data_IF_137760412240
#
_entry.id   IF_137760412240
#
_cell.length_a   1.000
_cell.length_b   1.000
_cell.length_c   1.000
_cell.angle_alpha   90.00
_cell.angle_beta   90.00
_cell.angle_gamma   90.00
#
_symmetry.space_group_name_H-M   'P 1'
#
loop_
_entity.id
_entity.type
_entity.pdbx_description
1 polymer ?
#
# COMPACT_ATOMS: atom_id res chain seq x y z
N UNK A 1 18.88 -15.36 0.52
CA UNK A 1 17.70 -15.08 -0.59
C UNK A 1 18.33 -13.46 -1.04
N UNK A 2 18.43 -13.00 -2.29
CA UNK A 2 18.50 -11.36 -2.48
C UNK A 2 17.79 -11.22 -3.75
N UNK A 3 17.30 -9.69 -3.87
CA UNK A 3 16.85 -9.24 -4.84
C UNK A 3 16.89 -9.16 -6.35
N UNK A 4 16.40 -9.77 -7.16
CA UNK A 4 16.66 -9.78 -8.45
C UNK A 4 17.29 -8.33 -8.97
N UNK A 5 18.26 -8.49 -9.57
CA UNK A 5 18.69 -7.01 -10.38
C UNK A 5 17.69 -6.01 -10.77
N UNK A 6 17.79 -4.95 -10.89
CA UNK A 6 16.30 -4.27 -10.69
C UNK A 6 16.63 -2.77 -11.05
N UNK A 7 16.09 -1.95 -11.77
CA UNK A 7 16.12 -0.09 -12.16
C UNK A 7 14.78 0.07 -11.37
N UNK A 8 14.46 1.62 -11.35
CA UNK A 8 13.71 1.96 -10.99
C UNK A 8 12.89 2.09 -9.67
N UNK A 9 13.22 1.51 -8.89
CA UNK A 9 12.59 0.83 -7.43
C UNK A 9 12.73 2.25 -6.64
N UNK A 10 12.07 2.07 -5.59
CA UNK A 10 12.03 2.84 -4.64
C UNK A 10 12.21 2.51 -3.09
N UNK A 11 13.34 3.22 -2.18
CA UNK A 11 13.46 2.54 -1.44
C UNK A 11 13.27 3.17 -0.19
N UNK A 12 13.14 3.06 1.31
CA UNK A 12 13.10 4.18 2.10
C UNK A 12 14.02 3.45 3.48
N UNK A 13 14.04 3.90 4.64
CA UNK A 13 14.58 3.74 5.71
C UNK A 13 13.86 3.55 7.21
N UNK A 14 13.50 2.28 7.92
CA UNK A 14 13.13 2.61 9.49
C UNK A 14 13.78 1.72 10.11
N UNK A 15 14.45 2.60 11.44
CA UNK A 15 15.75 2.33 11.86
C UNK A 15 17.11 1.58 10.90
N UNK A 16 17.07 -0.04 11.68
CA UNK A 16 18.63 -0.48 11.01
C UNK A 16 18.10 -0.99 9.52
N UNK A 17 16.82 -0.94 9.08
CA UNK A 17 16.38 -2.04 7.65
C UNK A 17 16.26 -1.05 7.09
N UNK A 18 16.44 -1.44 5.37
CA UNK A 18 15.90 -0.51 4.51
C UNK A 18 15.04 -1.54 3.89
N UNK A 19 14.04 -0.94 3.38
CA UNK A 19 12.93 -1.43 2.45
C UNK A 19 13.13 -0.84 1.15
N UNK A 20 13.22 -2.12 0.29
CA UNK A 20 12.64 -1.80 -1.10
C UNK A 20 11.60 -2.50 -1.68
N UNK A 21 11.05 -1.50 -2.79
CA UNK A 21 9.57 -2.00 -3.40
C UNK A 21 9.85 -1.74 -5.05
N UNK A 22 9.27 -2.26 -5.81
CA UNK A 22 8.94 -2.92 -7.07
C UNK A 22 10.16 -2.63 -7.88
N UNK A 23 10.17 -1.55 -8.59
CA UNK A 23 11.21 -1.76 -9.94
C UNK A 23 10.85 -2.62 -11.12
N UNK A 24 11.71 -2.71 -11.86
CA UNK A 24 11.81 -3.42 -13.18
C UNK A 24 13.19 -3.68 -13.58
N UNK A 25 13.31 -5.18 -14.31
CA UNK A 25 14.31 -5.40 -15.20
C UNK A 25 13.71 -5.59 -16.65
N UNK A 26 14.83 -5.90 -17.39
CA UNK A 26 14.91 -5.36 -19.36
C UNK A 26 13.07 -6.11 -19.58
N UNK A 27 12.61 -7.21 -18.66
CA UNK A 27 11.64 -8.34 -18.89
C UNK A 27 10.56 -8.16 -18.45
N UNK A 28 10.43 -7.50 -17.03
CA UNK A 28 9.36 -7.70 -16.31
C UNK A 28 9.51 -6.43 -14.78
N UNK A 29 8.14 -6.35 -14.85
CA UNK A 29 8.02 -5.15 -13.47
C UNK A 29 7.78 -5.98 -11.96
N UNK A 30 7.96 -5.44 -11.32
CA UNK A 30 8.16 -6.02 -9.92
C UNK A 30 7.24 -5.52 -8.92
N UNK A 31 6.21 -6.12 -8.30
CA UNK A 31 5.43 -6.17 -7.23
C UNK A 31 5.92 -6.54 -5.78
N UNK A 32 6.94 -7.12 -5.19
CA UNK A 32 7.87 -7.62 -4.31
C UNK A 32 8.36 -6.25 -3.57
N UNK A 33 8.41 -6.66 -2.25
CA UNK A 33 9.02 -5.94 -1.18
C UNK A 33 9.94 -6.96 -0.35
N UNK A 34 11.31 -5.89 -0.10
CA UNK A 34 12.34 -6.69 0.41
C UNK A 34 12.85 -5.14 1.44
N UNK A 35 13.55 -6.15 2.51
CA UNK A 35 14.42 -5.41 3.30
C UNK A 35 15.57 -5.78 3.62
N UNK A 36 16.26 -4.94 3.54
CA UNK A 36 18.27 -4.99 3.91
C UNK A 36 18.42 -4.92 5.14
N UNK A 37 19.10 -5.28 6.25
CA UNK A 37 18.84 -5.43 7.61
C UNK A 37 20.62 -4.73 7.46
N UNK A 38 21.13 -3.49 8.18
CA UNK A 38 22.12 -3.15 8.27
C UNK A 38 22.99 -3.78 9.26
N UNK A 39 22.80 -4.18 10.21
CA UNK A 39 23.62 -4.75 10.93
C UNK A 39 24.16 -6.36 10.28
N UNK A 40 23.29 -7.12 9.70
CA UNK A 40 23.58 -8.62 9.55
C UNK A 40 24.07 -8.35 8.01
N UNK A 41 23.69 -7.58 7.28
CA UNK A 41 23.52 -7.39 5.78
C UNK A 41 23.06 -8.69 4.93
N UNK A 42 21.90 -8.68 5.69
CA UNK A 42 20.66 -9.89 4.99
C UNK A 42 19.59 -9.34 4.42
N UNK A 43 18.54 -9.94 3.50
CA UNK A 43 18.04 -9.35 2.39
C UNK A 43 16.95 -10.51 3.15
N UNK A 44 15.50 -9.98 3.14
CA UNK A 44 14.07 -10.69 3.92
C UNK A 44 13.27 -10.28 2.64
N UNK A 45 12.57 -11.11 2.35
CA UNK A 45 11.33 -11.15 1.56
C UNK A 45 10.28 -11.02 2.21
N UNK A 46 9.52 -9.95 2.08
CA UNK A 46 8.17 -9.44 2.81
C UNK A 46 6.86 -10.11 1.72
N UNK A 47 6.12 -10.94 2.41
CA UNK A 47 5.10 -11.30 1.39
C UNK A 47 4.14 -11.12 1.23
N UNK A 48 3.72 -10.31 2.53
CA UNK A 48 2.57 -9.21 3.19
C UNK A 48 2.70 -8.05 2.75
N UNK A 49 3.60 -7.52 1.94
CA UNK A 49 4.07 -5.98 1.86
C UNK A 49 3.91 -6.28 0.50
N UNK A 50 3.73 -7.31 -0.39
CA UNK A 50 3.99 -6.55 -1.93
C UNK A 50 2.73 -5.84 -2.55
N UNK A 51 3.18 -5.38 -3.24
CA UNK A 51 1.98 -4.43 -4.42
C UNK A 51 0.98 -5.00 -5.15
N UNK A 52 -0.49 -4.53 -5.03
CA UNK A 52 -1.48 -5.13 -5.71
C UNK A 52 -1.08 -5.22 -7.04
N UNK A 53 0.04 -4.03 -7.46
CA UNK A 53 0.23 -4.74 -9.14
C UNK A 53 1.49 -4.36 -9.21
N UNK A 54 2.50 -5.03 -10.48
CA UNK A 54 4.46 -4.59 -10.29
C UNK A 54 4.18 -3.03 -10.62
N UNK A 55 5.03 -2.22 -9.75
CA UNK A 55 5.37 -0.86 -10.88
C UNK A 55 6.55 -0.96 -10.81
N UNK A 56 7.35 0.20 -11.63
CA UNK A 56 8.58 1.33 -11.36
C UNK A 56 8.25 2.49 -12.10
N UNK A 57 9.47 2.92 -11.74
CA UNK A 57 9.05 4.44 -12.20
C UNK A 57 7.98 5.09 -10.71
N UNK A 58 7.83 4.58 -10.09
CA UNK A 58 6.87 5.07 -8.54
C UNK A 58 7.48 6.15 -7.84
N UNK A 59 7.27 6.53 -6.94
CA UNK A 59 7.30 7.65 -5.76
C UNK A 59 6.76 6.78 -4.71
N UNK A 60 8.12 6.38 -3.56
CA UNK A 60 7.48 5.73 -1.99
C UNK A 60 7.81 6.54 -1.20
N UNK A 61 7.39 6.66 0.01
CA UNK A 61 7.85 7.36 1.44
C UNK A 61 7.11 6.22 2.38
N UNK A 62 8.17 6.40 3.65
CA UNK A 62 7.42 5.37 4.48
C UNK A 62 7.53 6.50 6.01
N UNK A 63 6.46 6.44 6.55
CA UNK A 63 6.07 7.17 8.19
C UNK A 63 6.95 5.90 8.96
N UNK A 64 8.06 6.03 9.43
CA UNK A 64 8.83 5.12 10.13
C UNK A 64 8.18 5.20 11.75
N UNK A 65 7.31 6.16 12.39
CA UNK A 65 6.41 6.22 13.39
C UNK A 65 5.23 4.78 13.75
N UNK A 66 4.58 4.50 12.02
CA UNK A 66 3.78 4.21 12.32
C UNK A 66 4.00 2.70 11.43
N UNK A 67 5.20 2.54 11.04
CA UNK A 67 5.39 1.23 10.01
C UNK A 67 5.01 1.18 9.00
N UNK A 68 4.33 2.84 7.67
CA UNK A 68 3.42 2.21 6.87
C UNK A 68 4.66 2.84 5.67
N UNK A 69 4.15 2.51 4.45
CA UNK A 69 4.84 3.01 3.20
C UNK A 69 3.99 2.82 2.72
N UNK A 70 4.20 4.16 1.85
CA UNK A 70 3.11 4.79 0.80
C UNK A 70 3.33 4.75 -0.78
N UNK A 71 2.70 4.38 -1.65
CA UNK A 71 3.48 4.05 -2.94
C UNK A 71 2.56 4.72 -4.08
N UNK A 72 2.99 6.10 -4.55
CA UNK A 72 1.97 7.00 -5.68
C UNK A 72 2.76 6.45 -7.06
N UNK A 73 1.58 6.32 -7.70
CA UNK A 73 1.53 6.15 -9.10
C UNK A 73 2.67 4.82 -9.98
N UNK A 74 3.70 5.72 -11.03
CA UNK A 74 4.70 5.31 -11.84
C UNK A 74 3.65 3.99 -12.83
N UNK A 75 4.55 2.91 -13.59
CA UNK A 75 4.61 2.05 -14.54
C UNK A 75 4.01 0.91 -14.28
N UNK A 76 2.55 0.13 -14.81
CA UNK A 76 2.59 -1.66 -14.10
C UNK A 76 2.83 -2.22 -15.08
N UNK A 77 3.45 -1.66 -16.32
CA UNK A 77 4.06 -2.81 -17.20
C UNK A 77 5.15 -2.28 -18.02
N UNK A 78 6.26 -3.33 -18.43
CA UNK A 78 7.16 -2.89 -19.48
C UNK A 78 6.98 -2.72 -20.96
N UNK A 79 5.77 -3.47 -21.38
CA UNK A 79 5.73 -3.63 -22.31
C UNK A 79 4.54 -2.41 -22.94
N UNK A 80 3.29 -2.41 -22.08
CA UNK A 80 2.23 -1.28 -22.52
C UNK A 80 2.79 -0.07 -21.62
N UNK A 81 3.54 -0.13 -21.13
CA UNK A 81 3.86 1.46 -20.10
C UNK A 81 2.86 2.26 -19.57
N UNK A 82 2.08 1.79 -19.40
CA UNK A 82 0.40 1.99 -18.76
C UNK A 82 0.91 2.71 -17.15
N UNK A 83 1.06 4.29 -17.33
CA UNK A 83 1.11 5.05 -16.25
C UNK A 83 0.08 4.97 -15.50
N UNK A 84 0.12 4.87 -13.53
CA UNK A 84 -1.09 4.60 -12.57
C UNK A 84 -0.72 6.21 -12.00
N UNK A 85 -2.09 7.14 -11.28
CA UNK A 85 -2.07 7.55 -10.33
C UNK A 85 -2.58 6.93 -9.22
N UNK A 86 -2.40 5.52 -9.34
CA UNK A 86 -2.66 4.99 -7.94
C UNK A 86 -2.13 4.74 -6.96
N UNK A 87 -2.28 5.07 -6.03
CA UNK A 87 -1.92 5.15 -4.10
C UNK A 87 -2.46 4.09 -3.82
N UNK A 88 -1.05 3.26 -3.13
CA UNK A 88 -0.98 2.26 -2.46
C UNK A 88 -0.15 2.14 -1.03
N UNK A 89 -0.83 1.79 -0.28
CA UNK A 89 -0.43 1.68 1.41
C UNK A 89 0.20 0.33 1.81
N UNK A 90 0.87 -0.01 2.26
CA UNK A 90 1.26 -1.40 3.13
C UNK A 90 2.37 -0.74 4.26
N UNK A 91 1.98 -1.92 5.48
CA UNK A 91 2.24 -2.11 6.76
C UNK A 91 3.88 -2.56 6.44
N UNK A 92 4.98 -2.21 7.02
CA UNK A 92 5.93 -2.49 7.20
C UNK A 92 6.61 -3.04 8.78
N UNK A 93 5.90 -2.53 9.49
CA UNK A 93 5.96 -3.25 11.12
C UNK A 93 4.50 -3.47 11.59
N UNK A 94 4.20 -3.50 12.85
CA UNK A 94 3.03 -3.75 13.32
C UNK A 94 2.71 -2.16 13.76
N UNK A 95 1.41 -1.74 13.57
CA UNK A 95 1.36 -0.07 13.90
C UNK A 95 1.10 0.21 15.26
N UNK A 96 1.18 1.19 16.07
CA UNK A 96 1.17 1.26 17.42
C UNK A 96 -0.49 1.76 17.74
N UNK A 97 -0.84 0.98 19.10
CA UNK A 97 -2.42 0.66 19.16
C UNK A 97 -2.81 1.82 19.22
N UNK A 98 -2.36 3.35 19.50
CA UNK A 98 -2.93 4.53 18.83
C UNK A 98 -3.05 4.70 17.94
N UNK A 99 -2.30 4.37 16.30
CA UNK A 99 -2.42 4.64 15.11
C UNK A 99 -3.89 3.40 15.06
N UNK A 100 -3.65 2.03 15.12
CA UNK A 100 -5.12 1.66 14.82
C UNK A 100 -6.11 2.27 15.36
N UNK A 101 -6.33 2.44 16.57
CA UNK A 101 -7.71 3.11 17.31
C UNK A 101 -8.05 4.46 16.70
N UNK A 102 -6.96 4.93 16.06
CA UNK A 102 -7.52 6.26 15.36
C UNK A 102 -7.94 6.09 13.36
N UNK A 103 -7.49 5.29 13.01
CA UNK A 103 -8.21 4.47 11.79
C UNK A 103 -9.59 3.91 12.26
N UNK A 104 -9.28 3.27 13.00
CA UNK A 104 -11.35 2.56 13.55
C UNK A 104 -11.95 3.92 13.96
N UNK A 105 -12.01 4.84 14.37
CA UNK A 105 -12.58 5.86 15.28
C UNK A 105 -12.97 6.96 13.63
N UNK A 106 -11.62 6.93 12.41
CA UNK A 106 -12.14 7.56 11.33
C UNK A 106 -12.66 6.87 10.40
N UNK A 107 -12.43 5.94 10.71
CA UNK A 107 -13.58 4.90 9.51
C UNK A 107 -15.03 4.34 10.06
N UNK A 108 -15.30 4.17 11.71
CA UNK A 108 -16.59 4.44 12.20
C UNK A 108 -17.21 6.11 11.74
N UNK A 109 -16.35 7.24 11.89
CA UNK A 109 -17.15 8.34 11.67
C UNK A 109 -17.62 8.64 9.98
N UNK A 110 -16.59 7.77 9.22
CA UNK A 110 -16.85 8.13 7.63
C UNK A 110 -18.03 7.34 6.91
N UNK A 111 -18.48 6.06 8.28
CA UNK A 111 -19.72 5.45 8.45
C UNK A 111 -20.89 5.81 8.40
N UNK A 112 -20.92 6.77 9.53
CA UNK A 112 -21.72 7.34 9.80
C UNK A 112 -22.35 8.60 8.74
N UNK A 113 -21.30 9.20 8.15
CA UNK A 113 -21.54 10.65 7.49
C UNK A 113 -22.05 10.08 6.08
N UNK A 114 -22.04 8.99 5.87
CA UNK A 114 -23.06 8.07 4.49
C UNK A 114 -24.03 7.89 5.40
N UNK A 115 -24.38 7.56 6.53
CA UNK A 115 -25.74 6.81 6.53
C UNK A 115 -26.38 8.17 6.80
N UNK A 116 -26.13 9.40 7.03
CA UNK A 116 -26.91 10.77 7.71
C UNK A 116 -27.05 10.85 5.98
N UNK A 117 -26.36 11.08 4.93
CA UNK A 117 -26.40 11.56 3.93
C UNK A 117 -27.78 10.84 3.00
N UNK A 118 -27.78 9.58 3.42
CA UNK A 118 -28.73 8.48 3.28
C UNK A 118 -30.18 8.70 3.82
N UNK A 119 -30.00 9.62 4.82
CA UNK A 119 -31.26 9.43 5.37
C UNK A 119 -31.61 10.60 5.10
N UNK A 120 -31.15 11.94 4.69
CA UNK A 120 -31.83 12.73 4.09
C UNK A 120 -32.24 13.23 2.93
N UNK A 121 -31.65 11.96 1.45
CA UNK A 121 -32.47 11.92 0.46
C UNK A 121 -33.97 11.52 0.51
N UNK A 122 -34.29 11.89 0.78
CA UNK A 122 -36.25 11.90 0.53
C UNK A 122 -37.05 13.18 0.17
N UNK A 123 -36.24 13.96 -0.70
CA UNK A 123 -36.80 14.74 -1.95
C UNK A 123 -36.19 15.02 -3.27
N UNK A 124 -36.54 15.23 -4.49
CA UNK A 124 -36.22 16.27 -5.31
C UNK A 124 -35.07 15.94 -6.14
N UNK A 125 -34.67 15.52 -7.48
CA UNK A 125 -34.92 15.38 -8.75
C UNK A 125 -34.32 15.31 -9.84
N UNK A 126 -34.76 15.40 -10.71
CA UNK A 126 -33.85 15.28 -12.33
C UNK A 126 -33.06 14.36 -12.63
N UNK A 127 -33.09 13.39 -13.59
CA UNK A 127 -32.22 12.79 -14.36
C UNK A 127 -31.47 13.64 -15.30
N UNK A 128 -30.28 14.14 -15.15
CA UNK A 128 -29.49 14.66 -16.60
C UNK A 128 -28.49 13.84 -16.83
N UNK A 129 -28.41 13.05 -17.93
CA UNK A 129 -27.61 12.53 -18.91
C UNK A 129 -26.09 12.72 -19.06
N UNK A 130 -24.74 12.19 -18.51
CA UNK A 130 -23.39 12.51 -18.82
C UNK A 130 -22.91 11.41 -19.54
N UNK A 131 -23.00 11.37 -20.49
CA UNK A 131 -22.12 10.61 -21.39
C UNK A 131 -20.93 11.00 -21.76
N UNK A 132 -20.03 10.67 -21.19
CA UNK A 132 -18.66 10.82 -21.07
C UNK A 132 -17.93 9.46 -21.17
N UNK A 133 -17.12 9.50 -22.20
CA UNK A 133 -16.77 8.00 -22.16
C UNK A 133 -15.65 7.49 -21.38
N UNK A 134 -14.52 8.83 -21.23
CA UNK A 134 -13.36 9.10 -20.55
C UNK A 134 -13.33 9.58 -19.50
N UNK A 135 -14.14 9.85 -18.69
CA UNK A 135 -14.18 10.27 -16.72
C UNK A 135 -14.69 9.00 -16.47
N UNK A 136 -13.18 8.15 -16.15
CA UNK A 136 -13.26 7.61 -14.95
C UNK A 136 -12.98 8.42 -13.43
N UNK A 137 -14.53 7.66 -12.62
CA UNK A 137 -14.39 8.59 -11.47
C UNK A 137 -13.51 7.55 -11.25
N UNK A 138 -12.18 8.65 -10.47
CA UNK A 138 -11.81 8.60 -9.22
C UNK A 138 -12.54 8.23 -7.76
N UNK A 139 -13.62 7.40 -7.85
CA UNK A 139 -13.93 6.65 -6.57
C UNK A 139 -12.04 6.37 -5.85
N UNK A 140 -11.56 7.14 -4.51
CA UNK A 140 -10.73 6.43 -3.90
C UNK A 140 -11.46 5.52 -3.57
N UNK A 141 -10.73 4.34 -4.41
CA UNK A 141 -11.32 2.92 -3.44
C UNK A 141 -10.73 2.44 -2.88
N UNK A 142 -10.58 3.27 -1.36
CA UNK A 142 -9.42 2.61 -0.37
C UNK A 142 -10.68 1.82 0.50
N UNK A 143 -10.69 0.28 -0.53
CA UNK A 143 -11.65 -0.48 0.17
C UNK A 143 -10.98 -1.75 0.80
N UNK A 144 -10.43 -0.77 1.98
CA UNK A 144 -9.67 -1.57 2.96
C UNK A 144 -10.29 -2.26 3.50
N UNK A 145 -9.97 -3.68 3.30
CA UNK A 145 -10.76 -5.11 4.06
C UNK A 145 -9.81 -5.26 5.39
N UNK A 146 -10.32 -4.81 6.57
CA UNK A 146 -9.75 -4.61 7.84
C UNK A 146 -9.25 -6.00 8.19
N UNK A 147 -9.99 -6.98 8.08
CA UNK A 147 -9.80 -8.10 8.40
C UNK A 147 -8.52 -8.69 7.65
N UNK A 148 -8.12 -8.36 5.97
CA UNK A 148 -7.02 -8.55 5.26
C UNK A 148 -5.84 -7.87 5.98
N UNK A 149 -5.89 -6.70 6.08
CA UNK A 149 -4.67 -5.51 6.78
C UNK A 149 -4.73 -6.21 7.92
N UNK A 150 -5.15 -6.92 8.76
CA UNK A 150 -5.03 -7.37 9.97
C UNK A 150 -4.46 -8.17 10.00
N UNK A 151 -4.80 -9.51 9.24
CA UNK A 151 -3.87 -10.58 8.71
C UNK A 151 -2.65 -10.51 8.10
N UNK A 152 -2.47 -9.62 7.63
CA UNK A 152 -1.20 -9.10 6.76
C UNK A 152 -0.38 -8.73 7.91
N UNK A 153 -0.68 -7.59 8.84
CA UNK A 153 -0.15 -7.34 9.98
C UNK A 153 0.62 -8.67 10.94
N UNK A 154 -0.51 -9.54 10.98
CA UNK A 154 -0.19 -10.61 11.78
C UNK A 154 0.53 -11.55 11.26
N UNK A 155 0.57 -11.78 10.16
CA UNK A 155 1.46 -12.08 9.22
C UNK A 155 2.87 -11.59 9.61
N UNK A 156 3.25 -10.37 9.40
CA UNK A 156 4.39 -9.49 9.60
C UNK A 156 5.02 -9.96 11.04
N UNK A 157 3.74 -10.18 11.85
CA UNK A 157 4.23 -10.30 13.65
C UNK A 157 4.98 -11.47 13.56
N UNK A 158 4.34 -12.57 12.90
CA UNK A 158 4.96 -14.18 12.73
C UNK A 158 6.11 -14.18 12.35
N UNK A 159 6.26 -13.53 11.19
CA UNK A 159 7.52 -13.61 10.40
C UNK A 159 8.58 -12.73 11.64
N UNK A 160 8.23 -11.81 12.03
CA UNK A 160 9.27 -10.69 12.69
C UNK A 160 9.25 -11.58 14.18
N UNK A 161 8.60 -12.93 14.44
CA UNK A 161 9.03 -13.28 16.10
C UNK A 161 9.54 -14.35 15.88
N UNK A 162 9.56 -14.86 14.26
CA UNK A 162 10.32 -15.89 14.36
C UNK A 162 11.96 -15.57 13.75
N UNK A 163 12.22 -14.64 13.33
CA UNK A 163 13.82 -13.90 13.40
C UNK A 163 14.49 -14.76 14.88
N UNK A 164 15.84 -15.31 14.67
CA UNK A 164 16.34 -15.72 15.49
C UNK A 164 16.70 -14.92 16.78
N UNK A 165 15.89 -14.88 18.01
CA UNK A 165 16.55 -13.76 18.67
C UNK A 165 17.69 -14.35 19.80
N UNK A 166 18.69 -13.50 19.80
CA UNK A 166 20.18 -13.75 20.26
C UNK A 166 19.98 -12.94 21.93
#
# INVERSE_FOLDING_TARGET
>A
MFPAPRYSHDCGQIGRFIYMVGGADQRQAFSDCWSLDLETLQWTKHVGCSLPQPCYFHSATINPTDGEMFVFGGVNCVQRKRRSDAMYRCWLSVPSLQRMAQEAIMKFLHNDRHNISRSNIGCTESKRKKNDPYRHHTKSRLSINYLHEYFQCMQISHDLLNLPKF
#
